data_IF_266749551002
#
_entry.id   IF_266749551002
#
_cell.length_a   1.000
_cell.length_b   1.000
_cell.length_c   1.000
_cell.angle_alpha   90.00
_cell.angle_beta   90.00
_cell.angle_gamma   90.00
#
_symmetry.space_group_name_H-M   'P 1'
#
loop_
_entity.id
_entity.type
_entity.pdbx_description
1 polymer ?
#
# COMPACT_ATOMS: atom_id res chain seq x y z
N UNK A 1 -34.81 12.41 -5.61
CA UNK A 1 -34.44 13.76 -4.91
C UNK A 1 -35.65 13.23 -3.51
N UNK A 2 -36.22 12.89 -3.47
CA UNK A 2 -37.27 12.17 -2.21
C UNK A 2 -36.29 11.24 -1.05
N UNK A 3 -35.40 10.63 -1.18
CA UNK A 3 -34.63 10.08 -0.78
C UNK A 3 -33.37 10.66 0.25
N UNK A 4 -33.16 11.54 -0.68
CA UNK A 4 -31.83 12.03 -0.55
C UNK A 4 -32.53 13.66 0.65
N UNK A 5 -33.19 13.89 0.47
CA UNK A 5 -33.92 14.86 1.39
C UNK A 5 -34.47 14.46 2.93
N UNK A 6 -34.64 13.31 3.12
CA UNK A 6 -34.81 12.32 4.35
C UNK A 6 -33.34 12.53 5.05
N UNK A 7 -32.23 11.65 4.20
CA UNK A 7 -31.26 11.31 4.88
C UNK A 7 -30.25 12.79 5.77
N UNK A 8 -30.35 13.82 4.58
CA UNK A 8 -30.40 15.09 4.97
C UNK A 8 -30.98 15.41 6.16
N UNK A 9 -31.89 15.51 6.63
CA UNK A 9 -32.70 15.90 7.80
C UNK A 9 -32.58 15.05 9.10
N UNK A 10 -32.40 13.89 9.22
CA UNK A 10 -31.59 12.74 9.84
C UNK A 10 -30.16 13.12 10.53
N UNK A 11 -29.55 13.45 9.51
CA UNK A 11 -28.53 14.11 9.99
C UNK A 11 -27.82 15.53 10.96
N UNK A 12 -29.58 15.98 10.22
CA UNK A 12 -29.44 18.11 11.27
C UNK A 12 -29.88 17.11 12.91
N UNK A 13 -30.62 16.32 12.85
CA UNK A 13 -30.97 16.03 14.57
C UNK A 13 -29.46 15.37 15.54
N UNK A 14 -29.12 14.72 15.24
CA UNK A 14 -27.95 13.93 15.17
C UNK A 14 -27.01 14.80 15.84
N UNK A 15 -26.64 16.08 15.34
CA UNK A 15 -25.53 17.37 15.70
C UNK A 15 -25.72 18.56 16.28
N UNK A 16 -26.88 18.44 16.45
CA UNK A 16 -27.24 19.58 17.24
C UNK A 16 -27.42 19.76 18.90
N UNK A 17 -26.24 18.17 19.48
CA UNK A 17 -26.31 18.31 20.64
C UNK A 17 -24.96 18.78 21.18
N UNK A 18 -23.87 18.45 20.03
CA UNK A 18 -22.53 18.74 19.97
C UNK A 18 -21.55 19.74 20.39
N UNK A 19 -22.10 21.40 20.06
CA UNK A 19 -21.08 22.19 20.62
C UNK A 19 -21.29 23.21 21.75
N UNK A 20 -20.63 22.45 22.80
CA UNK A 20 -20.63 23.53 23.79
C UNK A 20 -19.27 23.03 24.59
N UNK A 21 -18.35 24.26 24.66
CA UNK A 21 -17.11 24.04 25.44
C UNK A 21 -15.66 23.65 24.72
N UNK A 22 -15.60 24.57 24.33
CA UNK A 22 -13.72 25.12 23.76
C UNK A 22 -12.85 26.55 24.70
N UNK A 23 -13.04 26.37 25.90
CA UNK A 23 -12.08 27.76 26.25
C UNK A 23 -10.59 27.06 26.36
N UNK A 24 -9.85 27.86 25.31
CA UNK A 24 -8.51 27.91 24.92
C UNK A 24 -8.02 28.75 26.33
N UNK A 25 -7.08 28.05 27.02
CA UNK A 25 -5.88 28.84 27.95
C UNK A 25 -4.74 29.46 26.87
N UNK A 26 -4.55 30.92 27.90
CA UNK A 26 -3.38 31.72 26.71
C UNK A 26 -2.22 31.49 27.27
N UNK A 27 -1.24 31.61 26.80
CA UNK A 27 0.36 32.10 27.47
C UNK A 27 0.52 31.46 28.56
N UNK A 28 1.84 31.19 28.81
CA UNK A 28 2.57 31.05 29.82
C UNK A 28 3.60 30.89 29.92
N UNK A 29 4.52 31.89 29.51
CA UNK A 29 5.98 32.16 30.02
C UNK A 29 7.36 30.98 29.63
N UNK A 30 8.54 31.52 29.09
CA UNK A 30 9.53 31.42 29.48
C UNK A 30 10.45 30.34 30.75
N UNK A 31 10.09 29.27 30.83
CA UNK A 31 10.81 27.90 31.45
C UNK A 31 11.44 27.00 30.95
N UNK A 32 12.54 27.60 30.29
CA UNK A 32 13.50 26.79 30.00
C UNK A 32 13.51 25.18 31.10
N UNK A 33 12.78 24.86 30.76
CA UNK A 33 12.58 23.19 31.37
C UNK A 33 13.81 22.02 31.07
N UNK A 34 14.55 21.84 31.71
CA UNK A 34 15.45 20.79 30.65
C UNK A 34 14.45 19.88 30.87
N UNK A 35 13.99 19.44 29.91
CA UNK A 35 13.33 17.99 29.72
C UNK A 35 14.40 16.83 30.13
N UNK A 36 13.63 15.95 31.16
CA UNK A 36 13.85 14.94 31.77
C UNK A 36 14.44 14.17 30.35
N UNK A 37 15.42 13.35 31.12
CA UNK A 37 16.35 12.13 30.48
C UNK A 37 15.62 11.49 29.98
N UNK A 38 14.66 10.78 30.55
CA UNK A 38 13.81 10.09 30.56
C UNK A 38 12.96 9.49 29.17
N UNK A 39 12.10 11.26 28.88
CA UNK A 39 11.74 11.46 27.67
C UNK A 39 12.27 11.57 26.79
N UNK A 40 13.29 12.10 26.64
CA UNK A 40 14.97 11.64 25.49
C UNK A 40 14.83 10.59 25.44
N UNK A 41 15.22 9.44 25.97
CA UNK A 41 15.74 8.49 25.44
C UNK A 41 14.26 7.39 25.01
N UNK A 42 13.11 7.84 25.86
CA UNK A 42 11.79 7.38 25.16
C UNK A 42 11.71 7.70 24.01
N UNK A 43 11.65 9.04 23.22
CA UNK A 43 11.80 9.58 21.73
C UNK A 43 12.72 8.54 20.66
N UNK A 44 13.97 8.94 21.56
CA UNK A 44 15.09 8.34 20.32
C UNK A 44 14.69 6.77 20.08
N UNK A 45 14.10 5.77 21.24
CA UNK A 45 13.88 4.44 21.29
C UNK A 45 12.60 4.29 20.23
N UNK A 46 11.60 5.36 20.37
CA UNK A 46 10.26 5.35 19.43
C UNK A 46 10.62 5.62 17.62
N UNK A 47 11.80 6.27 17.26
CA UNK A 47 12.00 6.62 16.46
C UNK A 47 13.04 5.70 15.94
N UNK A 48 14.04 4.70 16.82
CA UNK A 48 14.86 3.61 15.78
C UNK A 48 13.89 2.52 16.35
N UNK A 49 12.58 2.53 16.59
CA UNK A 49 11.33 1.27 16.59
C UNK A 49 10.96 1.34 14.93
N UNK A 50 10.55 2.71 14.69
CA UNK A 50 9.57 2.61 13.43
C UNK A 50 10.35 2.45 12.74
N UNK A 51 11.80 3.28 12.52
CA UNK A 51 12.80 2.86 11.42
C UNK A 51 13.68 1.35 11.38
N UNK A 52 13.37 1.41 12.24
CA UNK A 52 13.89 -0.54 12.32
C UNK A 52 12.69 -1.31 11.91
N UNK A 53 11.36 -1.09 11.78
CA UNK A 53 10.37 -1.83 11.70
C UNK A 53 10.34 -1.38 10.13
N UNK A 54 10.47 0.20 10.01
CA UNK A 54 9.88 0.42 8.34
C UNK A 54 10.61 -0.78 7.56
N UNK A 55 12.40 -0.82 7.76
CA UNK A 55 13.38 -0.81 6.94
C UNK A 55 13.60 -2.97 7.48
N UNK A 56 12.73 -3.90 7.78
CA UNK A 56 12.28 -5.00 7.68
C UNK A 56 10.76 -5.09 7.20
N UNK A 57 9.74 -4.50 7.16
CA UNK A 57 8.41 -4.25 6.10
C UNK A 57 9.13 -3.77 4.94
N UNK A 58 9.88 -3.03 4.48
CA UNK A 58 10.69 -3.14 3.05
C UNK A 58 11.08 -4.34 2.71
N UNK A 59 12.10 -5.07 3.64
CA UNK A 59 12.51 -6.01 3.00
C UNK A 59 11.88 -7.05 2.86
N UNK A 60 10.53 -7.42 3.35
CA UNK A 60 9.40 -8.32 3.30
C UNK A 60 8.67 -7.75 1.94
N UNK A 61 8.37 -6.62 1.89
CA UNK A 61 8.04 -6.24 0.60
C UNK A 61 8.82 -6.76 -0.71
N UNK A 62 9.88 -6.27 -0.51
CA UNK A 62 10.81 -6.31 -1.73
C UNK A 62 10.90 -7.34 -1.64
N UNK A 63 10.66 -8.34 -1.07
CA UNK A 63 11.07 -10.05 -0.98
C UNK A 63 10.34 -10.73 -1.28
N UNK A 64 8.57 -9.94 -1.53
CA UNK A 64 7.62 -10.86 -2.10
C UNK A 64 7.57 -10.28 -3.62
N UNK A 65 8.02 -9.43 -4.00
CA UNK A 65 8.01 -8.57 -5.28
C UNK A 65 9.31 -9.14 -6.28
N UNK A 66 10.44 -9.19 -5.75
CA UNK A 66 11.52 -9.59 -6.34
C UNK A 66 11.60 -10.47 -7.43
N UNK A 67 10.80 -11.82 -6.95
CA UNK A 67 11.11 -13.00 -7.77
C UNK A 67 9.54 -13.50 -8.31
N UNK A 68 8.90 -12.64 -8.05
CA UNK A 68 6.91 -13.48 -7.94
C UNK A 68 6.57 -13.80 -9.12
N UNK A 69 7.06 -13.13 -10.38
CA UNK A 69 6.79 -13.40 -11.44
C UNK A 69 7.64 -14.93 -11.89
N UNK A 70 8.99 -14.71 -11.36
CA UNK A 70 9.51 -16.59 -11.64
C UNK A 70 9.18 -17.65 -10.54
N UNK A 71 8.92 -17.09 -9.14
CA UNK A 71 7.35 -18.32 -8.57
C UNK A 71 6.42 -18.75 -9.39
N UNK A 72 5.77 -17.78 -9.71
CA UNK A 72 4.75 -18.54 -10.73
C UNK A 72 4.81 -19.17 -12.11
N UNK A 73 6.25 -18.67 -12.69
CA UNK A 73 6.40 -19.57 -13.77
C UNK A 73 7.15 -20.63 -13.62
N UNK A 74 7.99 -20.68 -12.62
CA UNK A 74 8.70 -21.73 -12.72
C UNK A 74 7.72 -23.13 -12.05
N UNK A 75 9.04 -24.56 -11.92
CA UNK A 75 7.92 -25.45 -11.53
C UNK A 75 7.76 -24.85 -10.36
N UNK A 76 6.25 -25.44 -9.59
CA UNK A 76 5.34 -26.27 -10.12
C UNK A 76 4.15 -25.75 -10.63
N UNK A 77 3.67 -24.55 -10.61
CA UNK A 77 2.50 -23.63 -10.87
C UNK A 77 2.99 -23.62 -12.75
N UNK A 78 3.81 -23.44 -13.31
CA UNK A 78 4.16 -22.96 -14.42
C UNK A 78 3.16 -21.90 -15.61
N UNK A 79 2.91 -20.99 -14.63
CA UNK A 79 1.86 -20.07 -15.04
C UNK A 79 2.64 -19.53 -16.37
N UNK A 80 1.68 -19.50 -17.71
CA UNK A 80 2.10 -18.90 -19.17
C UNK A 80 2.67 -17.28 -18.33
N UNK A 81 3.73 -16.60 -18.51
CA UNK A 81 5.03 -15.26 -18.47
C UNK A 81 3.46 -14.31 -18.66
N UNK A 82 2.48 -14.06 -19.27
CA UNK A 82 1.15 -13.27 -19.32
C UNK A 82 1.01 -13.15 -17.93
N UNK A 83 0.04 -14.11 -17.76
CA UNK A 83 -0.63 -14.81 -16.15
C UNK A 83 0.17 -14.25 -14.93
N UNK A 84 1.74 -14.58 -14.97
CA UNK A 84 2.68 -14.56 -13.88
C UNK A 84 2.99 -12.95 -13.59
N UNK A 85 2.95 -12.04 -14.93
CA UNK A 85 3.14 -11.02 -15.06
C UNK A 85 1.86 -10.05 -14.60
N UNK A 86 1.07 -10.85 -14.40
CA UNK A 86 -0.34 -10.14 -14.00
C UNK A 86 -0.96 -9.81 -12.39
N UNK A 87 -0.18 -10.84 -12.02
CA UNK A 87 -0.46 -11.29 -10.23
C UNK A 87 0.50 -9.65 -9.57
N UNK A 88 1.74 -9.90 -9.80
CA UNK A 88 2.63 -8.39 -9.25
C UNK A 88 1.45 -6.79 -9.48
N UNK A 89 1.14 -7.10 -10.55
CA UNK A 89 0.28 -5.95 -11.68
C UNK A 89 -0.92 -5.26 -10.73
N UNK A 90 -1.48 -6.62 -10.67
CA UNK A 90 -2.56 -6.48 -9.97
C UNK A 90 -2.63 -6.40 -8.26
N UNK A 91 -1.95 -7.12 -7.64
CA UNK A 91 -1.53 -6.88 -6.22
C UNK A 91 -0.97 -5.09 -6.48
N UNK A 92 -0.05 -4.90 -6.98
CA UNK A 92 0.45 -3.22 -6.87
C UNK A 92 -0.56 -1.98 -6.86
N UNK A 93 -1.61 -2.72 -8.09
CA UNK A 93 -2.41 -1.97 -8.24
C UNK A 93 -3.56 -1.62 -7.06
N UNK A 94 -3.87 -3.09 -6.62
CA UNK A 94 -4.80 -2.88 -5.14
C UNK A 94 -4.10 -2.31 -4.04
N UNK A 95 -2.70 -2.56 -4.26
CA UNK A 95 -1.82 -2.02 -2.68
C UNK A 95 -2.12 -0.66 -2.93
N UNK A 96 -1.87 0.41 -4.37
CA UNK A 96 -1.87 1.59 -4.21
C UNK A 96 -3.49 2.60 -4.36
N UNK A 97 -4.38 1.80 -4.25
CA UNK A 97 -5.70 2.02 -4.61
C UNK A 97 -6.21 1.62 -3.08
N UNK A 98 -6.09 1.05 -2.72
CA UNK A 98 -6.34 1.06 -0.89
C UNK A 98 -5.95 1.59 0.16
N UNK A 99 -5.00 2.39 -0.48
CA UNK A 99 -3.81 3.64 0.50
C UNK A 99 -4.60 4.28 0.99
N UNK A 100 -5.19 5.17 0.17
CA UNK A 100 -6.08 6.61 0.36
C UNK A 100 -7.19 5.86 1.63
N UNK A 101 -7.93 4.60 1.65
CA UNK A 101 -8.72 4.10 2.24
C UNK A 101 -7.98 3.43 3.76
N UNK A 102 -6.75 3.32 3.85
CA UNK A 102 -5.91 2.88 5.14
C UNK A 102 -5.99 4.39 5.56
N UNK A 103 -5.21 5.49 4.83
CA UNK A 103 -5.43 6.46 5.58
C UNK A 103 -6.81 7.21 6.46
N UNK A 104 -7.63 6.91 5.45
CA UNK A 104 -8.85 7.41 6.04
C UNK A 104 -9.08 6.82 7.45
N UNK A 105 -9.04 5.62 7.18
CA UNK A 105 -9.47 4.69 8.14
C UNK A 105 -8.51 4.81 9.59
N UNK A 106 -7.58 5.34 9.31
CA UNK A 106 -6.47 6.08 10.43
C UNK A 106 -6.97 7.22 10.86
N UNK A 107 -7.28 7.84 10.33
CA UNK A 107 -7.73 9.59 10.75
C UNK A 107 -9.17 9.60 11.38
N UNK A 108 -10.04 8.30 10.56
CA UNK A 108 -11.48 8.72 11.25
C UNK A 108 -12.24 6.96 11.89
N UNK A 109 -11.31 6.68 12.31
CA UNK A 109 -12.01 5.31 13.07
C UNK A 109 -11.13 5.29 14.01
N UNK A 110 -9.77 4.53 13.97
CA UNK A 110 -9.04 3.45 15.06
C UNK A 110 -7.89 4.21 15.15
N UNK A 111 -7.01 5.61 14.74
CA UNK A 111 -6.21 6.07 14.53
C UNK A 111 -4.81 5.30 14.03
N UNK A 112 -3.99 6.31 13.64
CA UNK A 112 -2.75 5.57 13.16
C UNK A 112 -2.35 4.73 13.26
N UNK A 113 -2.01 4.51 15.08
CA UNK A 113 -1.17 3.38 15.86
C UNK A 113 -2.13 2.32 15.65
N UNK A 114 -3.51 2.35 15.18
CA UNK A 114 -4.52 1.11 15.47
C UNK A 114 -4.24 0.66 14.03
N UNK A 115 -4.31 1.17 13.05
CA UNK A 115 -4.64 1.24 11.65
C UNK A 115 -3.20 0.46 11.34
N UNK A 116 -1.79 1.00 11.46
CA UNK A 116 -0.43 0.14 11.23
C UNK A 116 -0.89 -1.13 11.72
N UNK A 117 -0.69 -1.17 13.40
CA UNK A 117 -0.85 -2.47 14.01
C UNK A 117 -1.64 -3.53 13.04
N UNK A 118 -2.80 -2.91 12.98
CA UNK A 118 -4.20 -3.87 12.39
C UNK A 118 -3.74 -4.09 11.08
N UNK A 119 -3.18 -3.66 10.15
CA UNK A 119 -2.33 -3.93 8.41
C UNK A 119 -1.67 -4.47 8.80
N UNK A 120 -0.64 -4.52 9.71
CA UNK A 120 0.68 -5.59 9.91
C UNK A 120 0.09 -6.96 10.51
N UNK A 121 -0.59 -6.93 10.91
CA UNK A 121 -1.25 -8.34 11.43
C UNK A 121 -2.25 -9.07 9.57
N UNK A 122 -2.74 -7.97 9.12
CA UNK A 122 -3.33 -8.69 8.04
C UNK A 122 -1.64 -9.05 7.00
N UNK A 123 -0.87 -8.07 6.57
CA UNK A 123 -0.20 -8.32 5.86
C UNK A 123 1.00 -9.78 6.33
N UNK A 124 0.79 -9.92 7.68
CA UNK A 124 1.45 -10.99 7.99
C UNK A 124 0.55 -12.48 7.16
N UNK A 125 -0.44 -12.39 7.76
CA UNK A 125 -1.23 -13.69 6.84
C UNK A 125 -1.21 -13.76 5.72
N UNK A 126 -1.32 -12.92 4.71
CA UNK A 126 -0.92 -12.84 3.94
C UNK A 126 0.30 -13.11 3.12
N UNK A 127 1.39 -13.22 4.19
CA UNK A 127 2.52 -13.01 3.64
C UNK A 127 2.83 -14.87 4.76
N UNK A 128 2.75 -15.18 4.48
CA UNK A 128 2.68 -16.83 5.66
C UNK A 128 1.97 -17.77 4.74
N UNK A 129 1.16 -16.91 3.94
CA UNK A 129 0.67 -17.73 2.90
C UNK A 129 1.74 -18.55 1.74
N UNK A 130 2.79 -17.77 1.57
CA UNK A 130 3.59 -17.58 -0.02
C UNK A 130 4.34 -19.06 0.98
N UNK A 131 5.06 -19.19 1.66
CA UNK A 131 5.53 -20.15 2.25
C UNK A 131 4.99 -21.49 2.23
N UNK A 132 3.55 -21.25 2.21
CA UNK A 132 2.63 -22.22 2.46
C UNK A 132 2.45 -23.09 1.26
N UNK A 133 2.41 -22.18 0.17
CA UNK A 133 2.33 -22.75 -1.14
C UNK A 133 2.79 -22.94 -1.91
N UNK A 134 4.62 -22.58 -1.36
CA UNK A 134 5.86 -22.95 -1.77
C UNK A 134 6.08 -24.35 -1.54
N UNK A 135 5.70 -24.58 -0.80
CA UNK A 135 6.33 -26.09 0.04
C UNK A 135 5.13 -26.92 -0.44
N UNK A 136 5.80 -28.49 -1.05
CA UNK A 136 5.42 -29.46 -1.19
C UNK A 136 3.77 -29.37 -1.21
N UNK A 137 4.05 -30.37 0.43
CA UNK A 137 2.98 -31.08 1.29
C UNK A 137 1.70 -29.84 1.52
N UNK A 138 2.14 -28.86 1.64
CA UNK A 138 0.87 -27.89 2.32
C UNK A 138 0.69 -27.38 0.63
N UNK A 139 1.13 -27.19 -0.05
CA UNK A 139 0.45 -26.70 -1.37
C UNK A 139 -0.54 -28.12 -2.18
N UNK A 140 0.04 -29.09 -1.73
CA UNK A 140 -0.81 -30.05 -2.16
C UNK A 140 -2.56 -30.18 -1.54
N UNK A 141 -2.50 -29.73 -0.24
CA UNK A 141 -3.60 -29.70 1.03
C UNK A 141 -4.65 -28.98 0.59
N UNK A 142 -3.54 -27.69 -0.08
CA UNK A 142 -4.15 -26.53 -0.08
C UNK A 142 -5.08 -26.33 -1.72
N UNK A 143 -4.16 -26.62 -2.69
CA UNK A 143 -4.42 -26.66 -3.63
C UNK A 143 -4.90 -27.88 -4.57
N UNK A 144 -4.35 -28.96 -4.23
CA UNK A 144 -4.66 -30.29 -5.07
C UNK A 144 -3.49 -30.34 -5.55
N UNK A 145 -3.25 -31.99 -6.10
CA UNK A 145 -2.17 -32.20 -6.95
C UNK A 145 -2.23 -31.55 -8.07
N UNK A 146 -1.13 -31.54 -8.41
CA UNK A 146 -0.98 -30.91 -10.19
C UNK A 146 -1.44 -31.70 -10.84
N UNK A 147 -2.49 -31.58 -11.75
CA UNK A 147 -2.69 -32.30 -12.89
C UNK A 147 -1.70 -32.15 -13.84
N UNK A 148 -1.37 -33.63 -14.68
CA UNK A 148 -0.42 -33.85 -15.66
C UNK A 148 -0.77 -32.98 -16.61
N UNK A 149 0.51 -32.12 -17.49
CA UNK A 149 0.08 -31.13 -18.65
C UNK A 149 -1.48 -32.14 -19.43
N UNK A 150 -1.97 -31.72 -20.03
CA UNK A 150 -3.15 -32.75 -21.19
C UNK A 150 -2.00 -32.40 -22.48
N UNK A 151 -1.89 -33.38 -22.53
CA UNK A 151 -1.34 -33.16 -24.40
C UNK A 151 -2.49 -32.53 -25.03
N UNK A 152 -1.76 -31.50 -25.60
CA UNK A 152 -2.42 -30.64 -26.31
C UNK A 152 -2.50 -31.01 -28.17
N UNK A 153 -3.71 -31.14 -28.70
CA UNK A 153 -3.57 -31.12 -30.21
C UNK A 153 -2.83 -29.93 -30.91
N UNK A 154 -1.72 -30.36 -31.71
CA UNK A 154 -1.00 -28.98 -32.76
C UNK A 154 -1.36 -28.16 -33.31
N UNK A 155 -2.91 -28.63 -33.81
CA UNK A 155 -4.03 -27.52 -34.15
C UNK A 155 -4.21 -26.61 -33.06
N UNK A 156 -4.23 -26.59 -32.11
CA UNK A 156 -4.10 -25.73 -31.25
C UNK A 156 -3.58 -24.12 -31.02
N UNK A 157 -2.44 -24.78 -31.76
CA UNK A 157 -1.15 -23.54 -31.66
C UNK A 157 -1.27 -23.07 -33.33
N UNK A 158 -2.52 -23.09 -33.89
CA UNK A 158 -2.23 -22.41 -35.14
C UNK A 158 -2.96 -21.18 -35.04
N UNK A 159 -3.35 -20.44 -35.89
CA UNK A 159 -4.02 -19.01 -35.54
C UNK A 159 -5.42 -19.36 -36.20
N UNK A 160 -6.14 -20.23 -36.68
CA UNK A 160 -7.60 -20.83 -36.77
C UNK A 160 -7.49 -22.17 -36.04
N UNK A 161 -8.31 -22.29 -35.31
CA UNK A 161 -8.39 -23.87 -34.83
C UNK A 161 -9.61 -24.60 -35.04
N UNK A 162 -9.61 -25.73 -35.85
CA UNK A 162 -10.50 -26.55 -36.00
C UNK A 162 -11.70 -26.10 -35.46
N UNK A 163 -13.06 -26.25 -35.70
CA UNK A 163 -14.21 -26.63 -34.45
C UNK A 163 -14.55 -28.09 -34.21
N UNK A 164 -13.87 -28.91 -34.34
CA UNK A 164 -13.84 -30.48 -34.57
C UNK A 164 -12.89 -30.49 -33.35
N UNK A 165 -11.66 -29.30 -33.02
CA UNK A 165 -10.57 -29.34 -32.30
C UNK A 165 -11.00 -29.02 -30.58
N UNK A 166 -10.92 -29.39 -29.87
CA UNK A 166 -11.50 -28.96 -28.44
C UNK A 166 -9.77 -28.22 -27.58
N UNK A 167 -9.33 -27.38 -27.37
CA UNK A 167 -8.37 -26.80 -26.90
C UNK A 167 -8.51 -26.42 -25.55
N UNK A 168 -8.03 -27.17 -24.60
CA UNK A 168 -8.54 -26.98 -23.50
C UNK A 168 -7.24 -26.17 -22.61
N UNK A 169 -8.23 -24.97 -22.33
CA UNK A 169 -7.47 -23.73 -21.53
C UNK A 169 -7.17 -24.07 -20.38
N UNK A 170 -5.80 -24.16 -20.13
CA UNK A 170 -5.27 -24.97 -18.24
C UNK A 170 -5.62 -23.64 -16.93
N UNK A 171 -6.40 -23.91 -16.68
CA UNK A 171 -6.21 -22.55 -15.74
C UNK A 171 -5.05 -22.53 -14.73
N UNK A 172 -4.43 -21.35 -14.35
CA UNK A 172 -3.05 -21.11 -13.78
C UNK A 172 -3.31 -21.93 -11.76
N UNK A 173 -2.32 -23.06 -11.81
CA UNK A 173 -2.35 -23.73 -10.83
C UNK A 173 -2.45 -23.60 -9.36
N UNK A 174 -3.33 -23.22 -8.54
CA UNK A 174 -3.26 -22.75 -7.09
C UNK A 174 -3.57 -21.12 -7.44
N UNK A 175 -3.98 -20.67 -8.52
CA UNK A 175 -4.38 -19.28 -8.58
C UNK A 175 -5.46 -18.63 -7.51
N UNK A 176 -6.35 -19.38 -6.91
CA UNK A 176 -7.00 -18.78 -5.73
C UNK A 176 -6.41 -18.49 -4.63
N UNK A 177 -5.88 -19.67 -4.35
CA UNK A 177 -4.82 -18.93 -3.34
C UNK A 177 -3.37 -17.81 -3.02
N UNK A 178 -3.00 -18.01 -4.46
CA UNK A 178 -2.05 -16.60 -4.81
C UNK A 178 -2.44 -15.41 -4.76
N UNK A 179 -3.63 -15.39 -5.10
CA UNK A 179 -4.53 -13.94 -5.44
C UNK A 179 -4.92 -14.03 -3.93
N UNK A 180 -5.70 -14.63 -2.88
CA UNK A 180 -5.99 -14.17 -1.93
C UNK A 180 -4.51 -13.50 -0.97
N UNK A 181 -3.79 -14.41 -0.81
CA UNK A 181 -2.32 -14.04 -0.18
C UNK A 181 -1.95 -12.65 -0.89
N UNK A 182 -1.98 -12.58 -1.98
CA UNK A 182 -1.68 -11.04 -2.79
C UNK A 182 -2.64 -9.73 -2.31
N UNK A 183 -3.62 -10.41 -1.88
CA UNK A 183 -4.67 -9.15 -1.89
C UNK A 183 -4.76 -8.81 -0.46
N UNK A 184 -4.24 -9.85 -0.01
CA UNK A 184 -4.10 -9.41 1.97
C UNK A 184 -2.94 -8.99 2.04
N UNK A 185 -1.84 -8.89 1.31
CA UNK A 185 -0.89 -8.53 1.01
C UNK A 185 -0.91 -6.91 0.76
N UNK A 186 -1.48 -6.71 -0.25
CA UNK A 186 -1.83 -5.22 -0.30
C UNK A 186 -2.45 -4.40 0.36
N UNK A 187 -3.40 -5.27 1.14
CA UNK A 187 -4.47 -4.27 1.83
C UNK A 187 -3.74 -4.16 3.26
N UNK A 188 -2.93 -5.13 3.58
CA UNK A 188 -1.78 -3.98 4.81
C UNK A 188 -0.97 -3.63 4.29
N UNK A 189 -0.13 -3.80 3.15
CA UNK A 189 0.85 -3.26 2.85
C UNK A 189 0.43 -1.67 2.36
N UNK A 190 -0.82 -1.38 1.84
CA UNK A 190 -1.50 -0.03 1.42
C UNK A 190 -1.91 0.46 2.54
N UNK A 191 -2.04 0.05 3.27
CA UNK A 191 -2.59 0.80 4.89
C UNK A 191 -0.97 1.09 5.78
N UNK A 192 -0.27 0.80 5.64
CA UNK A 192 1.34 0.47 6.60
C UNK A 192 1.50 2.13 5.84
N UNK A 193 1.73 1.93 4.48
CA UNK A 193 2.56 2.96 3.52
C UNK A 193 1.62 4.75 3.95
N UNK A 194 0.14 4.04 4.20
CA UNK A 194 -0.79 5.61 4.29
C UNK A 194 -0.34 6.38 5.47
N UNK A 195 0.41 5.31 6.40
CA UNK A 195 -0.13 5.89 7.76
C UNK A 195 1.55 6.17 8.53
N UNK A 196 2.52 4.94 8.25
CA UNK A 196 3.48 4.90 9.08
C UNK A 196 4.87 6.57 8.76
N UNK A 197 4.65 6.38 7.56
CA UNK A 197 5.12 8.03 7.23
C UNK A 197 4.94 9.37 8.32
N UNK A 198 3.54 9.54 8.10
CA UNK A 198 2.93 10.51 9.06
C UNK A 198 3.02 10.31 10.59
N UNK A 199 2.71 8.45 11.29
CA UNK A 199 3.20 8.79 12.47
C UNK A 199 4.56 8.74 12.55
N UNK A 200 5.68 8.07 11.67
CA UNK A 200 7.23 8.87 12.02
C UNK A 200 7.37 10.10 12.54
N UNK A 201 6.78 11.35 11.38
CA UNK A 201 6.48 12.21 11.21
C UNK A 201 6.20 13.03 13.23
N UNK A 202 4.73 12.34 13.56
CA UNK A 202 4.19 12.74 14.51
C UNK A 202 5.52 12.53 16.12
N UNK A 203 6.53 11.78 15.52
CA UNK A 203 6.90 11.09 16.63
C UNK A 203 8.27 12.66 16.76
N UNK A 204 8.51 13.26 15.75
CA UNK A 204 9.63 14.45 15.96
C UNK A 204 9.18 15.66 15.25
N UNK A 205 7.64 16.11 15.14
CA UNK A 205 7.04 17.33 14.79
C UNK A 205 7.03 18.50 16.05
N UNK A 206 7.21 18.14 17.19
CA UNK A 206 7.84 19.00 18.20
C UNK A 206 9.00 19.66 18.55
N UNK A 207 10.37 18.84 17.73
CA UNK A 207 11.34 18.88 17.59
C UNK A 207 12.05 20.31 16.64
N UNK A 208 10.64 20.27 16.00
CA UNK A 208 11.64 21.43 14.57
C UNK A 208 12.08 21.16 13.64
N UNK A 209 11.97 21.79 12.34
CA UNK A 209 11.87 21.21 11.26
C UNK A 209 12.93 20.72 10.90
N UNK A 210 14.01 20.82 11.29
CA UNK A 210 15.49 19.84 11.47
C UNK A 210 15.63 18.51 11.60
N UNK A 211 15.02 18.31 13.13
CA UNK A 211 15.08 17.02 13.71
C UNK A 211 13.98 16.24 12.95
N UNK A 212 13.00 16.87 12.05
CA UNK A 212 12.01 16.15 11.13
C UNK A 212 12.91 15.73 9.87
N UNK A 213 13.41 16.61 9.36
CA UNK A 213 14.32 16.37 8.10
C UNK A 213 15.55 15.10 8.65
N UNK A 214 16.29 15.36 9.60
CA UNK A 214 16.71 14.18 10.23
C UNK A 214 16.50 12.64 10.17
N UNK A 215 14.83 12.50 10.74
CA UNK A 215 14.91 11.78 10.97
C UNK A 215 14.04 11.13 9.78
N UNK A 216 13.56 11.92 8.42
CA UNK A 216 13.23 11.54 7.08
C UNK A 216 14.24 11.13 6.14
N UNK A 217 15.67 11.76 6.53
CA UNK A 217 17.05 11.41 6.24
C UNK A 217 17.07 10.07 6.46
N UNK A 218 17.11 9.49 7.74
CA UNK A 218 17.39 8.34 7.90
C UNK A 218 16.12 7.28 7.74
N UNK A 219 15.11 7.63 7.48
CA UNK A 219 13.56 6.87 6.95
C UNK A 219 13.81 6.28 5.74
N UNK A 220 14.56 7.28 4.95
CA UNK A 220 14.80 7.11 3.15
C UNK A 220 15.95 6.01 3.13
N UNK A 221 17.13 6.19 4.17
CA UNK A 221 18.43 5.03 3.95
C UNK A 221 17.72 3.33 4.32
N UNK A 222 17.14 3.70 5.58
CA UNK A 222 16.31 2.30 6.19
C UNK A 222 15.78 1.45 4.96
N UNK A 223 14.51 2.46 4.36
CA UNK A 223 14.22 2.07 3.51
C UNK A 223 15.02 1.54 2.03
N UNK A 224 16.25 1.80 1.87
CA UNK A 224 16.88 1.53 0.84
C UNK A 224 18.09 0.08 1.14
N UNK A 225 18.46 0.16 2.36
CA UNK A 225 18.82 -0.52 3.19
C UNK A 225 18.09 -2.10 2.81
N UNK A 226 16.99 -1.98 3.64
CA UNK A 226 15.99 -3.25 3.45
C UNK A 226 15.87 -3.93 2.16
N UNK A 227 15.87 -2.73 1.14
CA UNK A 227 15.28 -3.32 -0.67
C UNK A 227 17.03 -3.67 -0.83
N UNK A 228 17.96 -3.40 -0.54
CA UNK A 228 19.25 -4.07 -1.00
C UNK A 228 19.31 -5.58 -0.15
N UNK A 229 19.08 -5.46 1.20
CA UNK A 229 19.27 -7.01 1.59
C UNK A 229 17.90 -7.90 0.64
N UNK A 230 16.99 -7.41 0.44
CA UNK A 230 16.00 -8.17 -0.16
C UNK A 230 16.41 -8.45 -1.23
N UNK A 231 16.60 -7.55 -2.15
CA UNK A 231 16.96 -7.67 -3.94
C UNK A 231 18.16 -8.44 -3.75
N UNK A 232 19.32 -8.10 -3.14
CA UNK A 232 20.36 -9.00 -3.33
C UNK A 232 20.65 -10.55 -2.56
N UNK A 233 20.16 -10.55 -1.16
CA UNK A 233 20.58 -11.49 -0.32
C UNK A 233 18.88 -12.62 -0.45
N UNK A 234 17.64 -11.93 -0.25
CA UNK A 234 16.38 -12.75 -0.21
C UNK A 234 16.54 -13.32 -1.75
N UNK A 235 16.17 -12.36 -2.75
CA UNK A 235 16.27 -12.82 -4.18
C UNK A 235 17.08 -13.66 -4.75
N UNK A 236 18.43 -13.99 -4.39
CA UNK A 236 19.40 -14.96 -4.36
C UNK A 236 19.12 -16.22 -3.59
N UNK A 237 18.68 -16.17 -2.31
CA UNK A 237 18.05 -17.31 -1.71
C UNK A 237 17.04 -17.53 -2.40
N UNK A 238 15.85 -17.18 -2.94
CA UNK A 238 14.90 -17.42 -3.36
C UNK A 238 15.33 -18.39 -4.76
N UNK A 239 15.78 -17.73 -5.64
CA UNK A 239 16.17 -18.20 -6.96
C UNK A 239 17.50 -19.91 -7.06
N UNK A 240 18.17 -19.76 -5.62
CA UNK A 240 19.46 -20.94 -5.90
C UNK A 240 19.35 -21.71 -4.67
N UNK A 241 18.92 -21.24 -3.97
CA UNK A 241 18.38 -22.80 -2.67
C UNK A 241 16.88 -23.22 -2.75
N UNK A 242 15.93 -22.22 -2.68
CA UNK A 242 14.29 -22.54 -3.13
C UNK A 242 13.69 -21.07 -2.31
N UNK A 243 12.60 -21.33 -3.25
CA UNK A 243 11.19 -20.39 -2.78
C UNK A 243 10.65 -20.62 -1.76
N UNK A 244 10.42 -21.88 -1.29
CA UNK A 244 10.29 -21.39 0.12
C UNK A 244 10.69 -20.95 1.52
N UNK A 245 11.87 -21.53 1.34
CA UNK A 245 12.93 -20.25 2.48
C UNK A 245 13.34 -18.92 2.06
N UNK A 246 13.60 -18.99 0.87
CA UNK A 246 13.01 -17.66 0.11
C UNK A 246 12.10 -16.76 0.66
N UNK A 247 11.13 -17.27 0.96
CA UNK A 247 9.36 -16.63 1.19
C UNK A 247 9.27 -16.65 2.99
N UNK A 248 10.14 -17.41 3.47
CA UNK A 248 9.83 -17.41 5.20
C UNK A 248 10.95 -16.51 5.83
N UNK A 249 12.09 -15.63 4.91
CA UNK A 249 12.63 -14.38 5.64
C UNK A 249 11.95 -13.77 5.55
N UNK A 250 11.22 -12.86 4.98
CA UNK A 250 10.06 -11.87 4.64
C UNK A 250 8.89 -11.98 5.81
N UNK A 251 8.50 -13.28 5.78
CA UNK A 251 7.29 -13.38 6.46
C UNK A 251 7.89 -13.22 8.10
N UNK A 252 9.05 -13.95 8.30
CA UNK A 252 10.01 -13.63 9.56
C UNK A 252 9.95 -12.16 9.83
N UNK A 253 10.71 -11.28 8.67
CA UNK A 253 10.91 -10.32 9.07
C UNK A 253 9.86 -9.27 9.22
N UNK A 254 9.12 -9.57 8.81
CA UNK A 254 7.48 -8.94 8.66
C UNK A 254 6.64 -9.14 10.17
N UNK A 255 6.91 -10.26 10.96
CA UNK A 255 7.18 -10.59 12.00
C UNK A 255 7.55 -9.85 13.05
N UNK A 256 8.54 -9.49 12.98
CA UNK A 256 9.10 -9.10 13.83
C UNK A 256 9.36 -7.31 13.78
N UNK A 257 9.02 -6.97 12.42
CA UNK A 257 8.44 -5.60 12.60
C UNK A 257 7.01 -5.66 13.32
N UNK A 258 6.87 -6.13 13.23
CA UNK A 258 4.80 -6.07 13.81
C UNK A 258 5.38 -6.07 15.65
N UNK A 259 6.43 -6.99 16.16
CA UNK A 259 6.63 -7.12 17.59
C UNK A 259 7.33 -6.37 18.08
N UNK A 260 8.17 -5.16 16.95
CA UNK A 260 8.28 -4.22 17.26
C UNK A 260 7.63 -3.42 17.56
N UNK A 261 7.06 -2.77 16.91
CA UNK A 261 5.84 -2.23 16.62
C UNK A 261 4.91 -2.34 17.55
N UNK A 262 4.44 -3.32 18.13
CA UNK A 262 3.22 -3.16 19.33
C UNK A 262 4.16 -2.98 20.33
N UNK A 263 5.32 -3.33 20.73
CA UNK A 263 6.18 -3.47 21.76
C UNK A 263 6.63 -1.55 21.88
N UNK A 264 6.65 -1.13 21.02
CA UNK A 264 6.95 0.28 20.66
C UNK A 264 5.72 1.31 21.03
N UNK A 265 4.42 0.65 21.71
CA UNK A 265 2.89 1.53 21.97
C UNK A 265 3.60 1.92 23.18
N UNK A 266 4.48 1.31 24.15
CA UNK A 266 4.87 2.22 25.62
C UNK A 266 5.30 3.61 25.47
N UNK A 267 5.98 3.95 24.25
CA UNK A 267 6.98 4.58 23.92
C UNK A 267 6.74 6.11 22.86
N UNK A 268 5.71 5.21 22.11
CA UNK A 268 5.21 5.90 20.86
C UNK A 268 4.06 6.95 21.07
N UNK A 269 3.90 8.10 20.50
CA UNK A 269 3.15 9.50 20.69
C UNK A 269 2.35 8.97 19.51
N UNK A 270 1.09 8.64 20.50
CA UNK A 270 -0.07 8.48 19.56
C UNK A 270 -0.98 9.22 19.57
N UNK A 271 -1.63 9.84 18.35
CA UNK A 271 -2.56 11.04 18.35
C UNK A 271 -4.04 10.14 18.27
N UNK A 272 -4.77 10.47 18.79
CA UNK A 272 -6.53 9.88 18.66
C UNK A 272 -6.96 10.60 17.26
N UNK A 273 -7.88 9.69 16.53
CA UNK A 273 -8.86 9.93 15.38
C UNK A 273 -9.19 11.40 15.33
N UNK A 274 -8.99 12.16 14.12
CA UNK A 274 -9.07 14.07 14.44
C UNK A 274 -10.35 13.89 12.89
N UNK A 275 -10.76 12.94 12.72
CA UNK A 275 -11.52 13.04 11.58
C UNK A 275 -10.87 12.76 10.12
N UNK A 276 -11.44 13.22 9.08
CA UNK A 276 -10.76 12.88 7.50
C UNK A 276 -10.78 14.22 6.89
N UNK A 277 -9.75 14.58 5.87
CA UNK A 277 -9.93 15.57 5.26
C UNK A 277 -10.31 14.84 3.49
N UNK A 278 -10.18 13.62 3.65
CA UNK A 278 -10.89 12.99 1.97
C UNK A 278 -12.54 12.88 2.68
N UNK A 279 -13.20 13.08 3.98
CA UNK A 279 -14.46 12.88 4.20
C UNK A 279 -14.77 14.07 3.61
N UNK A 280 -14.06 15.68 4.49
CA UNK A 280 -14.29 16.82 3.94
C UNK A 280 -14.22 16.75 2.64
N UNK A 281 -13.27 16.48 1.87
CA UNK A 281 -13.53 16.55 0.35
C UNK A 281 -14.58 16.15 -0.22
N UNK A 282 -14.86 14.86 -0.29
CA UNK A 282 -16.45 14.43 -0.70
C UNK A 282 -17.45 14.98 -0.54
N UNK A 283 -17.48 15.69 0.70
CA UNK A 283 -19.08 16.23 0.97
C UNK A 283 -19.08 17.57 0.71
N UNK A 284 -17.56 18.07 0.34
CA UNK A 284 -17.37 19.29 -0.09
C UNK A 284 -18.12 19.10 -1.69
N UNK A 285 -17.42 18.30 -2.44
CA UNK A 285 -17.54 17.60 -3.95
C UNK A 285 -19.22 17.58 -4.02
N UNK A 286 -19.58 16.71 -2.82
CA UNK A 286 -21.25 16.56 -3.10
C UNK A 286 -21.86 17.76 -3.04
N UNK A 287 -21.65 18.38 -2.20
CA UNK A 287 -22.38 19.82 -1.86
C UNK A 287 -22.39 20.66 -3.45
N UNK A 288 -21.21 20.36 -4.19
CA UNK A 288 -21.17 20.93 -5.79
C UNK A 288 -22.15 20.87 -6.23
N UNK A 289 -21.82 19.17 -6.51
CA UNK A 289 -23.25 18.38 -7.39
C UNK A 289 -24.16 18.55 -7.42
N UNK A 290 -25.02 17.97 -5.47
CA UNK A 290 -26.59 18.34 -5.67
C UNK A 290 -26.79 19.12 -4.52
N UNK A 291 -26.13 20.10 -4.39
CA UNK A 291 -26.37 21.90 -3.83
C UNK A 291 -27.15 22.49 -4.46
N UNK A 292 -28.09 23.31 -4.01
CA UNK A 292 -28.48 24.80 -4.37
C UNK A 292 -27.17 25.53 -5.16
N UNK A 293 -26.64 25.80 -6.30
CA UNK A 293 -25.36 26.60 -5.98
C UNK A 293 -25.43 28.31 -5.47
N UNK A 294 -23.92 28.75 -5.13
CA UNK A 294 -23.65 29.68 -4.21
C UNK A 294 -24.66 30.52 -4.23
N UNK A 295 -25.49 30.62 -3.39
CA UNK A 295 -26.05 32.31 -2.75
C UNK A 295 -25.41 33.39 -3.27
N UNK A 296 -26.23 34.71 -3.91
CA UNK A 296 -25.59 35.73 -4.04
C UNK A 296 -24.31 36.37 -2.62
N UNK A 297 -23.34 36.36 -3.37
CA UNK A 297 -22.60 37.41 -2.09
C UNK A 297 -22.73 38.75 -2.32
N UNK A 298 -22.68 39.50 -1.04
CA UNK A 298 -22.29 41.12 -1.15
C UNK A 298 -21.30 41.69 -1.84
N UNK A 299 -21.36 42.57 -2.70
CA UNK A 299 -21.32 42.97 -4.25
C UNK A 299 -19.86 43.74 -3.68
N UNK A 300 -19.04 42.95 -3.26
CA UNK A 300 -17.41 42.95 -2.99
C UNK A 300 -16.81 42.14 -3.65
N UNK A 301 -17.09 40.93 -3.75
CA UNK A 301 -16.92 39.19 -3.97
C UNK A 301 -16.85 38.96 -5.32
N UNK A 302 -15.50 38.53 -5.99
CA UNK A 302 -15.17 37.49 -6.92
C UNK A 302 -16.26 36.50 -7.34
N UNK A 303 -16.97 36.47 -8.84
CA UNK A 303 -17.51 35.72 -9.18
C UNK A 303 -17.52 34.17 -8.32
N UNK A 304 -18.70 33.56 -7.94
CA UNK A 304 -18.48 32.51 -7.10
C UNK A 304 -18.16 30.99 -7.87
N UNK A 305 -17.17 30.41 -7.96
CA UNK A 305 -17.27 28.98 -8.48
C UNK A 305 -18.79 28.09 -7.85
N UNK A 306 -18.91 26.56 -8.85
CA UNK A 306 -19.51 25.82 -8.32
C UNK A 306 -19.28 25.44 -6.56
N UNK A 307 -18.12 25.47 -6.63
CA UNK A 307 -17.40 24.59 -5.21
C UNK A 307 -17.47 25.75 -4.58
N UNK A 308 -17.65 27.07 -4.67
CA UNK A 308 -17.64 28.22 -3.16
C UNK A 308 -19.07 27.84 -2.97
N UNK A 309 -20.18 27.31 -3.16
CA UNK A 309 -21.47 26.99 -2.38
C UNK A 309 -21.32 26.02 -1.09
N UNK A 310 -20.34 25.35 -1.40
CA UNK A 310 -19.76 24.62 0.00
C UNK A 310 -19.17 25.39 1.21
N UNK A 311 -18.84 26.83 1.03
CA UNK A 311 -18.30 28.18 1.81
C UNK A 311 -19.31 28.10 2.35
N UNK A 312 -18.84 28.93 4.29
CA UNK A 312 -19.97 29.34 5.21
C UNK A 312 -20.02 30.67 4.75
N UNK A 313 -19.40 31.68 3.73
CA UNK A 313 -20.06 32.54 3.15
C UNK A 313 -21.04 32.84 1.87
N UNK A 314 -21.28 31.54 1.43
CA UNK A 314 -21.96 30.97 0.22
C UNK A 314 -23.32 30.53 1.00
N UNK A 315 -23.54 30.03 2.34
CA UNK A 315 -24.41 29.35 3.53
C UNK A 315 -24.05 28.02 3.27
N UNK A 316 -22.98 27.37 2.71
CA UNK A 316 -22.11 26.01 3.05
C UNK A 316 -21.77 26.03 4.55
N UNK A 317 -21.03 25.10 4.66
CA UNK A 317 -20.85 24.48 6.21
C UNK A 317 -19.26 24.76 6.27
N UNK A 318 -18.33 24.59 5.48
CA UNK A 318 -17.15 24.29 5.40
C UNK A 318 -16.11 25.98 5.37
N UNK A 319 -15.40 25.33 5.89
CA UNK A 319 -14.20 27.05 6.13
C UNK A 319 -14.17 27.53 4.97
N UNK A 320 -13.14 28.58 4.59
CA UNK A 320 -13.24 29.21 3.45
C UNK A 320 -11.89 27.82 2.94
N UNK A 321 -10.42 28.36 3.71
CA UNK A 321 -9.67 27.58 3.63
C UNK A 321 -9.82 25.67 3.02
N UNK A 322 -10.68 25.30 4.04
CA UNK A 322 -11.05 23.62 3.30
C UNK A 322 -11.53 23.75 1.99
N UNK A 323 -12.34 24.30 1.61
CA UNK A 323 -12.71 24.71 0.17
C UNK A 323 -11.85 25.20 -0.66
N UNK A 324 -11.00 25.84 -0.37
CA UNK A 324 -10.05 26.62 -1.55
C UNK A 324 -8.56 25.02 -1.70
N UNK A 325 -8.57 24.31 -0.39
CA UNK A 325 -7.95 23.31 -0.70
C UNK A 325 -8.55 22.23 -1.32
N UNK A 326 -9.32 22.17 -1.57
CA UNK A 326 -10.37 20.98 -2.37
C UNK A 326 -10.33 21.48 -4.05
N UNK A 327 -10.09 23.36 -4.00
CA UNK A 327 -10.41 23.47 -5.47
C UNK A 327 -8.35 23.72 -5.79
N UNK A 328 -7.79 24.01 -5.04
CA UNK A 328 -5.96 23.32 -5.57
C UNK A 328 -6.20 21.94 -5.82
N UNK A 329 -6.49 21.05 -5.35
CA UNK A 329 -6.07 19.90 -5.31
C UNK A 329 -6.90 19.36 -6.61
N UNK A 330 -8.01 19.74 -7.11
CA UNK A 330 -8.98 19.71 -8.39
C UNK A 330 -8.06 20.62 -9.78
N UNK A 331 -7.62 21.44 -9.55
CA UNK A 331 -6.45 21.84 -10.01
C UNK A 331 -5.07 20.92 -10.35
N UNK A 332 -4.77 20.49 -9.61
CA UNK A 332 -3.65 19.63 -9.71
C UNK A 332 -4.01 18.18 -10.18
N UNK A 333 -4.97 17.53 -10.43
CA UNK A 333 -5.40 16.41 -10.84
C UNK A 333 -5.09 16.39 -12.48
N UNK A 334 -5.27 17.26 -13.20
CA UNK A 334 -4.31 16.74 -14.55
C UNK A 334 -2.80 16.67 -14.59
N UNK A 335 -2.16 17.15 -13.62
CA UNK A 335 -0.70 16.77 -13.48
C UNK A 335 -0.33 15.53 -13.28
N UNK A 336 -1.63 14.73 -12.21
CA UNK A 336 -1.63 13.25 -11.58
C UNK A 336 -1.90 12.41 -13.24
N UNK A 337 -3.07 12.48 -13.31
CA UNK A 337 -3.44 11.86 -15.22
C UNK A 337 -1.94 11.96 -16.02
N UNK A 338 -0.99 12.75 -16.20
CA UNK A 338 -0.33 13.03 -16.53
C UNK A 338 1.03 12.29 -16.22
N UNK A 339 1.05 11.53 -15.28
CA UNK A 339 2.22 10.69 -15.05
C UNK A 339 1.57 9.19 -14.74
N UNK A 340 0.47 9.24 -15.37
CA UNK A 340 0.28 7.37 -15.87
C UNK A 340 0.97 6.80 -16.76
N UNK A 341 1.59 7.10 -17.56
CA UNK A 341 2.36 6.53 -18.48
C UNK A 341 3.44 6.61 -18.00
N UNK A 342 4.47 7.49 -17.01
CA UNK A 342 5.44 7.01 -16.69
C UNK A 342 5.12 5.57 -15.35
N UNK A 343 3.86 5.78 -14.76
CA UNK A 343 3.95 4.31 -13.93
C UNK A 343 3.58 3.03 -14.63
N UNK A 344 3.17 3.22 -15.88
CA UNK A 344 2.86 2.06 -16.62
C UNK A 344 4.08 1.59 -17.09
N UNK A 345 5.14 2.36 -17.58
CA UNK A 345 5.94 1.54 -17.71
C UNK A 345 7.59 1.43 -16.80
N UNK A 346 7.62 2.30 -15.29
CA UNK A 346 7.97 2.31 -14.64
C UNK A 346 8.03 0.11 -13.76
N UNK A 347 6.48 0.18 -13.58
CA UNK A 347 6.01 -1.25 -13.37
C UNK A 347 6.89 -2.14 -14.31
N UNK A 348 6.62 -1.90 -15.58
CA UNK A 348 7.40 -3.23 -16.24
C UNK A 348 8.59 -3.55 -16.23
N UNK A 349 9.73 -2.95 -15.01
CA UNK A 349 10.85 -3.25 -14.40
C UNK A 349 10.50 -4.42 -13.93
N UNK A 350 9.68 -4.55 -13.23
CA UNK A 350 9.14 -5.77 -12.32
C UNK A 350 8.61 -7.23 -13.00
N UNK A 351 8.26 -6.93 -14.25
CA UNK A 351 7.77 -7.96 -15.20
C UNK A 351 8.21 -8.25 -16.04
N UNK A 352 7.57 -7.70 -17.58
CA UNK A 352 8.67 -7.79 -18.20
C UNK A 352 9.90 -7.87 -18.99
N UNK A 353 10.82 -7.04 -17.90
CA UNK A 353 11.92 -7.00 -18.12
C UNK A 353 12.56 -8.68 -17.51
N UNK A 354 12.26 -8.80 -16.62
CA UNK A 354 12.59 -9.78 -15.82
C UNK A 354 12.37 -10.99 -16.45
N UNK A 355 11.53 -11.14 -17.10
CA UNK A 355 10.64 -12.24 -18.56
C UNK A 355 11.88 -12.48 -19.09
N UNK A 356 11.97 -10.60 -20.28
CA UNK A 356 13.47 -10.79 -21.36
C UNK A 356 14.61 -11.16 -20.41
N UNK A 357 15.07 -11.02 -19.26
CA UNK A 357 15.80 -11.34 -18.66
C UNK A 357 16.38 -13.03 -18.72
N UNK A 358 15.35 -13.38 -18.74
CA UNK A 358 15.45 -15.02 -19.01
C UNK A 358 15.94 -15.49 -20.28
N UNK A 359 15.95 -14.61 -21.21
CA UNK A 359 16.57 -15.37 -22.30
C UNK A 359 17.96 -13.96 -23.05
N UNK A 360 18.38 -13.91 -21.60
CA UNK A 360 19.83 -13.33 -22.02
C UNK A 360 21.10 -13.97 -21.38
N UNK A 361 21.86 -14.13 -22.15
CA UNK A 361 23.56 -14.86 -22.40
C UNK A 361 23.86 -13.62 -21.22
N UNK A 362 24.97 -14.18 -20.32
CA UNK A 362 25.97 -13.36 -19.52
C UNK A 362 26.98 -13.79 -20.13
N UNK A 363 27.86 -13.09 -21.20
CA UNK A 363 28.97 -13.22 -21.40
C UNK A 363 29.88 -13.80 -19.97
N UNK A 364 30.74 -14.83 -20.43
CA UNK A 364 31.79 -15.49 -19.22
C UNK A 364 30.99 -15.92 -18.28
N UNK A 365 29.78 -16.40 -18.11
CA UNK A 365 29.02 -17.65 -17.10
C UNK A 365 29.38 -19.08 -17.53
N UNK A 366 29.19 -19.18 -19.04
CA UNK A 366 29.19 -20.69 -19.49
C UNK A 366 30.63 -20.78 -19.28
N UNK A 367 31.17 -20.87 -18.20
CA UNK A 367 32.17 -21.95 -17.81
C UNK A 367 32.11 -22.58 -16.30
N UNK A 368 31.12 -23.71 -16.86
CA UNK A 368 31.10 -25.14 -16.09
C UNK A 368 29.74 -25.86 -15.74
N UNK A 369 29.06 -25.47 -16.31
CA UNK A 369 27.35 -26.48 -16.38
C UNK A 369 27.46 -27.64 -17.39
N UNK A 370 27.86 -28.91 -17.10
CA UNK A 370 27.99 -30.02 -18.02
C UNK A 370 26.61 -30.37 -17.73
N UNK A 371 25.45 -29.66 -17.51
CA UNK A 371 24.31 -30.55 -16.99
C UNK A 371 23.47 -29.63 -18.52
N UNK A 372 23.08 -30.50 -19.29
CA UNK A 372 22.20 -30.23 -20.76
C UNK A 372 20.97 -30.75 -20.34
N UNK A 373 19.95 -29.90 -19.60
CA UNK A 373 18.63 -30.36 -19.86
C UNK A 373 18.10 -29.46 -20.72
N UNK A 374 17.67 -29.81 -21.75
CA UNK A 374 16.94 -29.01 -22.86
C UNK A 374 15.45 -28.17 -22.69
N UNK A 375 15.73 -26.77 -22.35
CA UNK A 375 14.01 -26.20 -22.20
C UNK A 375 13.41 -26.49 -23.45
N UNK A 376 12.53 -27.55 -23.72
CA UNK A 376 11.67 -27.30 -24.96
C UNK A 376 10.42 -26.22 -24.91
N UNK A 377 10.19 -25.72 -26.38
CA UNK A 377 9.24 -25.00 -26.64
C UNK A 377 8.22 -24.96 -26.45
#
# INVERSE_FOLDING_TARGET
MDFCSRLWRQDQQAMAGREVNEITPLLDNHVSSARPESVFNGRRLACAAILLAESLERMAFYGITSNLVLFLNSSPFYWEGTSASQAPLIFMGITYLISPFGGWLADACIGKFGTIALSLVLYLFGMLLFPFVASNDTRNYLCGEEMAFPVQPAECFNKTVPPNVTCVNRPSYCSPAIYSGLVLVAVGVGAVKSNITPFGADQVKDRGPEATRRFFNWFYWCINVGAIFSLGGVAYIQQNISFSIGYIIPAVCLGVSLIIFILGKAVFITKPADGSAFSDMFRILGSALCGGGPKEPSLLRPKPTVLDGAKVAYGGRFSEEKVEEVKALVKILPVFLALIPYWTVYFQMQTTYYLQSLHLTIPGADINSTDSHPVSE
#
